data_IF_654206671836
#
_entry.id   IF_654206671836
#
_cell.length_a   1.000
_cell.length_b   1.000
_cell.length_c   1.000
_cell.angle_alpha   90.00
_cell.angle_beta   90.00
_cell.angle_gamma   90.00
#
_symmetry.space_group_name_H-M   'P 1'
#
loop_
_entity.id
_entity.type
_entity.pdbx_description
1 polymer ?
#
# COMPACT_ATOMS: atom_id res chain seq x y z
N UNK A 1 0.02 -32.71 9.68
CA UNK A 1 -0.77 -31.81 10.89
C UNK A 1 -0.24 -30.39 10.50
N UNK A 2 -0.95 -29.64 10.69
CA UNK A 2 -0.82 -28.10 10.82
C UNK A 2 -0.15 -27.66 11.59
N UNK A 3 0.46 -26.49 11.51
CA UNK A 3 0.86 -25.35 12.53
C UNK A 3 -0.14 -24.57 12.78
N UNK A 4 -0.64 -24.23 14.38
CA UNK A 4 -1.73 -23.27 14.88
C UNK A 4 -1.28 -22.55 15.95
N UNK A 5 -1.36 -21.59 15.81
CA UNK A 5 -0.92 -20.01 16.40
C UNK A 5 -1.72 -19.55 17.63
N UNK A 6 -1.63 -19.21 18.64
CA UNK A 6 -2.55 -18.60 19.48
C UNK A 6 -3.19 -17.05 18.67
N UNK A 7 -4.00 -16.70 18.87
CA UNK A 7 -4.25 -15.53 18.20
C UNK A 7 -3.14 -14.22 19.19
N UNK A 8 -2.99 -14.55 20.10
CA UNK A 8 -1.90 -13.49 20.68
C UNK A 8 -0.15 -14.56 20.90
N UNK A 9 0.28 -14.95 19.64
CA UNK A 9 1.61 -16.08 19.48
C UNK A 9 2.47 -15.35 20.29
N UNK A 10 3.10 -16.23 21.14
CA UNK A 10 4.37 -15.74 21.93
C UNK A 10 5.57 -15.74 21.05
N UNK A 11 6.34 -15.42 21.56
CA UNK A 11 7.77 -15.33 20.88
C UNK A 11 8.52 -16.84 20.48
N UNK A 12 8.27 -17.88 21.18
CA UNK A 12 8.56 -19.37 20.65
C UNK A 12 7.56 -20.00 20.02
N UNK A 13 5.92 -19.56 19.63
CA UNK A 13 5.11 -19.67 18.80
C UNK A 13 5.01 -19.07 17.64
N UNK A 14 6.28 -18.03 17.32
CA UNK A 14 6.77 -17.32 16.63
C UNK A 14 8.54 -18.18 15.70
N UNK A 15 9.08 -18.31 16.55
CA UNK A 15 10.13 -18.93 15.89
C UNK A 15 9.94 -20.55 15.74
N UNK A 16 8.95 -20.96 16.43
CA UNK A 16 8.48 -22.69 15.58
C UNK A 16 7.53 -21.86 14.37
N UNK A 17 6.99 -20.89 14.35
CA UNK A 17 6.24 -20.79 12.93
C UNK A 17 7.06 -20.88 11.69
N UNK A 18 8.00 -20.33 11.98
CA UNK A 18 9.36 -20.14 11.32
C UNK A 18 9.88 -20.96 10.79
N UNK A 19 10.28 -21.86 11.80
CA UNK A 19 10.97 -23.32 11.75
C UNK A 19 10.30 -24.24 10.77
N UNK A 20 8.76 -24.36 11.19
CA UNK A 20 8.08 -25.40 10.24
C UNK A 20 8.20 -24.56 9.34
N UNK A 21 7.74 -23.32 8.66
CA UNK A 21 7.68 -22.91 7.18
C UNK A 21 9.07 -23.02 6.56
N UNK A 22 10.43 -22.60 6.85
CA UNK A 22 11.62 -23.10 6.92
C UNK A 22 11.76 -24.69 6.49
N UNK A 23 11.36 -25.26 7.31
CA UNK A 23 11.62 -26.48 7.01
C UNK A 23 10.72 -26.96 6.21
N UNK A 24 9.63 -26.79 5.85
CA UNK A 24 8.71 -26.84 4.87
C UNK A 24 9.53 -26.68 3.32
N UNK A 25 8.99 -25.50 3.42
CA UNK A 25 9.83 -24.91 2.11
C UNK A 25 12.02 -25.70 1.85
N UNK A 26 12.20 -26.38 2.38
CA UNK A 26 13.15 -27.26 2.09
C UNK A 26 12.26 -28.61 1.40
N UNK A 27 11.62 -29.20 2.09
CA UNK A 27 10.89 -30.30 1.54
C UNK A 27 10.47 -30.25 -0.08
N UNK A 28 10.02 -29.09 0.20
CA UNK A 28 9.50 -28.48 -0.92
C UNK A 28 10.67 -28.53 -2.43
N UNK A 29 11.69 -27.67 -1.79
CA UNK A 29 12.59 -27.51 -2.66
C UNK A 29 14.11 -28.72 -2.92
N UNK A 30 13.51 -30.20 -2.30
CA UNK A 30 14.36 -30.73 -1.58
C UNK A 30 15.71 -30.90 -1.93
N UNK A 31 15.83 -29.63 -0.50
CA UNK A 31 17.08 -29.27 0.01
C UNK A 31 16.97 -29.55 1.51
N UNK A 32 18.19 -29.66 1.84
CA UNK A 32 18.36 -30.26 3.54
C UNK A 32 18.76 -29.25 3.99
N UNK A 33 17.64 -28.82 5.33
CA UNK A 33 18.06 -27.62 6.41
C UNK A 33 19.44 -27.81 6.54
N UNK A 34 19.98 -25.80 6.42
CA UNK A 34 20.85 -26.04 6.86
C UNK A 34 20.98 -25.07 8.48
N UNK A 35 21.42 -25.85 9.06
CA UNK A 35 21.58 -25.33 10.56
C UNK A 35 22.70 -23.64 10.73
N UNK A 36 21.58 -22.65 10.75
CA UNK A 36 22.85 -21.52 11.05
C UNK A 36 24.11 -21.93 11.55
N UNK A 37 25.04 -21.43 11.19
CA UNK A 37 26.24 -21.05 12.18
C UNK A 37 26.31 -19.82 12.48
N UNK A 38 26.23 -19.83 13.40
CA UNK A 38 26.92 -18.49 14.69
C UNK A 38 28.10 -18.46 14.25
N UNK A 39 28.40 -16.99 14.05
CA UNK A 39 29.55 -16.19 13.99
C UNK A 39 28.80 -14.14 13.85
N UNK A 40 29.22 -13.87 14.80
CA UNK A 40 29.89 -12.36 14.65
C UNK A 40 29.31 -11.02 13.46
N UNK A 41 28.07 -11.44 12.92
CA UNK A 41 27.15 -10.72 12.27
C UNK A 41 26.44 -9.84 13.19
N UNK A 42 26.07 -8.16 12.80
CA UNK A 42 25.06 -7.92 13.23
C UNK A 42 23.78 -8.41 13.30
N UNK A 43 23.27 -8.74 14.31
CA UNK A 43 22.00 -9.20 14.23
C UNK A 43 21.07 -8.38 13.50
N UNK A 44 20.26 -8.33 12.32
CA UNK A 44 19.17 -7.61 12.07
C UNK A 44 17.65 -8.18 12.68
N UNK A 45 16.42 -7.26 12.34
CA UNK A 45 15.35 -7.65 12.59
C UNK A 45 14.44 -7.27 11.49
N UNK A 46 13.75 -8.48 11.26
CA UNK A 46 12.68 -7.72 10.12
C UNK A 46 10.99 -7.65 11.35
N UNK A 47 10.61 -6.24 10.76
CA UNK A 47 9.19 -6.28 11.93
C UNK A 47 8.47 -7.00 10.71
N UNK A 48 7.78 -8.19 11.13
CA UNK A 48 6.04 -8.65 10.90
C UNK A 48 5.36 -7.73 10.33
N UNK A 49 4.85 -7.11 10.60
CA UNK A 49 4.10 -6.39 10.20
C UNK A 49 4.03 -5.14 9.04
N UNK A 50 4.93 -4.50 9.21
CA UNK A 50 5.77 -3.79 7.53
C UNK A 50 6.83 -4.52 6.80
N UNK A 51 7.18 -5.60 7.14
CA UNK A 51 8.34 -6.40 6.56
C UNK A 51 9.59 -5.82 6.42
N UNK A 52 9.82 -4.33 7.12
CA UNK A 52 11.18 -3.96 6.89
C UNK A 52 11.83 -4.63 7.75
N UNK A 53 13.44 -4.47 7.74
CA UNK A 53 14.78 -5.01 8.10
C UNK A 53 15.24 -3.89 9.20
N UNK A 54 15.58 -4.04 10.44
CA UNK A 54 16.22 -3.13 11.10
C UNK A 54 17.34 -3.56 11.86
N UNK A 55 18.38 -2.64 12.63
CA UNK A 55 19.46 -3.02 13.56
C UNK A 55 18.72 -3.45 14.46
N UNK A 56 18.87 -4.28 14.85
CA UNK A 56 18.36 -5.26 16.26
C UNK A 56 18.42 -4.46 17.54
N UNK A 57 19.25 -3.46 17.57
CA UNK A 57 18.57 -2.14 18.77
C UNK A 57 17.30 -1.64 18.89
N UNK A 58 16.96 -1.13 17.91
CA UNK A 58 15.36 -0.93 17.87
C UNK A 58 14.51 -1.81 19.11
N UNK A 59 13.23 -0.85 19.45
CA UNK A 59 12.63 -0.96 20.39
C UNK A 59 11.29 -0.86 19.79
N UNK A 60 11.15 -0.23 18.60
CA UNK A 60 9.85 0.15 18.03
C UNK A 60 9.87 -0.02 16.71
N UNK A 61 9.13 -0.02 15.61
CA UNK A 61 9.42 0.20 14.22
C UNK A 61 9.27 1.49 13.77
N UNK A 62 10.33 2.32 13.49
CA UNK A 62 10.03 3.34 12.97
C UNK A 62 8.71 3.71 11.34
N UNK A 63 8.50 2.30 11.11
CA UNK A 63 7.85 2.89 9.69
C UNK A 63 6.15 2.52 10.41
N UNK A 64 5.71 1.29 10.89
CA UNK A 64 4.77 0.80 11.17
C UNK A 64 3.76 1.47 13.27
N UNK A 65 5.19 1.71 13.80
CA UNK A 65 4.98 1.93 15.47
C UNK A 65 4.63 0.84 16.48
N UNK A 66 4.75 -0.74 15.54
CA UNK A 66 4.77 -1.53 16.29
C UNK A 66 6.44 -2.17 17.27
N UNK A 67 5.73 -2.44 18.53
CA UNK A 67 6.89 -2.90 19.39
C UNK A 67 8.08 -4.21 19.04
N UNK A 68 8.73 -4.45 19.42
CA UNK A 68 9.88 -5.39 19.52
C UNK A 68 9.64 -6.88 19.51
N UNK A 69 8.08 -6.95 20.51
CA UNK A 69 7.38 -8.16 19.89
C UNK A 69 6.87 -8.75 19.13
N UNK A 70 6.57 -8.19 17.49
CA UNK A 70 6.62 -7.77 16.42
C UNK A 70 7.63 -8.12 15.42
N UNK A 71 9.37 -8.43 16.31
CA UNK A 71 10.24 -8.53 15.48
C UNK A 71 10.89 -9.59 15.16
N UNK A 72 11.29 -10.14 14.17
CA UNK A 72 11.80 -11.44 14.44
C UNK A 72 13.78 -11.20 13.44
N UNK A 73 14.42 -12.00 14.25
CA UNK A 73 15.76 -12.11 14.11
C UNK A 73 16.25 -12.55 12.84
N UNK A 74 16.72 -11.56 11.69
CA UNK A 74 17.05 -12.00 10.43
C UNK A 74 18.47 -12.17 10.05
N UNK A 75 18.98 -13.22 9.72
CA UNK A 75 20.73 -13.46 9.21
C UNK A 75 20.51 -12.32 8.30
N UNK A 76 21.74 -11.43 8.09
CA UNK A 76 22.15 -10.67 7.42
C UNK A 76 22.77 -10.43 6.04
N UNK A 77 21.38 -11.24 4.51
CA UNK A 77 22.32 -11.66 3.81
C UNK A 77 23.76 -11.11 3.39
N UNK A 78 24.38 -12.45 3.17
CA UNK A 78 26.19 -11.66 2.81
C UNK A 78 25.98 -10.99 1.67
N UNK A 79 26.81 -9.86 1.72
CA UNK A 79 26.69 -8.31 0.98
C UNK A 79 26.68 -9.24 -0.91
N UNK A 80 25.43 -8.86 -1.39
CA UNK A 80 25.28 -9.07 -2.79
C UNK A 80 26.95 -8.37 -3.36
N UNK A 81 27.03 -9.37 -4.05
CA UNK A 81 28.58 -9.44 -5.03
C UNK A 81 28.30 -8.21 -6.23
N UNK A 82 29.30 -6.96 -6.17
CA UNK A 82 28.87 -5.90 -6.46
C UNK A 82 29.38 -6.56 -7.98
N UNK A 83 28.37 -5.65 -8.81
CA UNK A 83 28.28 -5.90 -10.20
C UNK A 83 28.20 -4.92 -11.09
N UNK A 84 28.61 -3.36 -11.46
CA UNK A 84 28.86 -2.81 -11.98
C UNK A 84 28.92 -2.99 -13.32
N UNK A 85 27.70 -2.05 -13.72
CA UNK A 85 27.74 -2.02 -15.25
C UNK A 85 27.40 -0.43 -15.99
N UNK A 86 27.23 -0.46 -17.54
CA UNK A 86 26.77 0.44 -17.68
C UNK A 86 25.55 0.48 -18.19
N UNK A 87 24.36 -0.29 -17.86
CA UNK A 87 23.12 -0.44 -17.31
C UNK A 87 22.36 1.06 -17.36
N UNK A 88 21.02 1.23 -18.25
CA UNK A 88 20.58 2.51 -17.97
C UNK A 88 19.24 2.02 -17.50
N UNK A 89 18.94 1.94 -16.25
CA UNK A 89 18.07 1.86 -15.65
C UNK A 89 16.68 2.51 -15.47
N UNK A 90 15.54 2.15 -15.86
CA UNK A 90 14.42 3.25 -15.65
C UNK A 90 13.36 2.38 -14.72
N UNK A 91 12.92 3.02 -13.76
CA UNK A 91 11.87 2.20 -13.06
C UNK A 91 10.94 3.10 -13.17
N UNK A 92 9.61 2.78 -13.09
CA UNK A 92 8.14 3.40 -12.89
C UNK A 92 7.58 3.05 -11.91
N UNK A 93 7.20 3.83 -11.37
CA UNK A 93 6.81 4.46 -9.93
C UNK A 93 7.86 4.68 -8.93
N UNK A 94 7.41 5.52 -8.22
CA UNK A 94 7.92 5.87 -6.56
C UNK A 94 7.28 5.31 -5.78
N UNK A 95 6.94 4.86 -5.52
CA UNK A 95 6.13 3.83 -4.75
C UNK A 95 7.43 3.12 -3.80
N UNK A 96 6.88 2.10 -2.88
CA UNK A 96 7.68 1.56 -1.88
C UNK A 96 8.57 0.52 -2.88
N UNK A 97 7.69 0.04 -4.07
CA UNK A 97 7.93 -1.21 -4.66
C UNK A 97 9.56 -0.61 -5.73
N UNK A 98 9.17 0.70 -6.39
CA UNK A 98 10.36 1.66 -6.98
C UNK A 98 11.35 2.01 -6.13
N UNK A 99 11.05 2.80 -4.95
CA UNK A 99 12.29 2.89 -4.15
C UNK A 99 12.82 1.81 -3.64
N UNK A 100 12.62 0.72 -3.33
CA UNK A 100 13.50 -0.63 -2.99
C UNK A 100 13.85 -1.20 -4.17
N UNK A 101 13.42 -0.99 -5.62
CA UNK A 101 14.17 -1.69 -6.79
C UNK A 101 15.04 -0.78 -6.82
N UNK A 102 15.14 0.66 -7.05
CA UNK A 102 16.76 1.48 -6.79
C UNK A 102 17.65 0.89 -5.79
N UNK A 103 16.95 1.04 -4.53
CA UNK A 103 17.89 0.23 -3.24
C UNK A 103 18.85 -0.77 -4.01
N UNK A 104 17.81 -1.55 -3.91
CA UNK A 104 18.79 -3.18 -4.34
C UNK A 104 19.68 -2.79 -5.89
N UNK A 105 19.32 -2.13 -6.85
CA UNK A 105 20.25 -2.14 -7.68
C UNK A 105 21.60 -1.21 -7.23
N UNK A 106 21.27 -0.03 -6.65
CA UNK A 106 22.31 0.79 -6.21
C UNK A 106 23.16 0.01 -4.80
N UNK A 107 22.51 -1.34 -4.15
CA UNK A 107 23.35 -2.13 -3.12
C UNK A 107 24.49 -3.05 -4.55
N UNK A 108 24.31 -3.28 -5.32
CA UNK A 108 24.66 -4.24 -6.68
C UNK A 108 25.46 -3.55 -7.92
N UNK A 109 25.04 -2.82 -8.07
CA UNK A 109 25.57 -1.51 -9.31
C UNK A 109 25.65 -0.47 -8.26
N UNK A 110 26.78 0.35 -8.67
CA UNK A 110 27.16 1.61 -8.35
C UNK A 110 27.53 2.48 -9.53
N UNK A 111 27.35 2.04 -10.83
CA UNK A 111 27.94 3.38 -12.12
C UNK A 111 26.82 2.81 -12.80
N UNK A 112 25.83 1.78 -12.61
CA UNK A 112 24.78 2.03 -13.72
C UNK A 112 23.97 3.44 -13.60
N UNK A 113 23.26 3.68 -14.88
CA UNK A 113 22.47 5.01 -14.09
C UNK A 113 21.34 4.41 -13.74
N UNK A 114 20.38 4.82 -12.82
CA UNK A 114 19.47 4.90 -12.22
C UNK A 114 18.11 6.04 -12.55
N UNK A 115 17.05 5.92 -12.84
CA UNK A 115 15.68 6.78 -13.26
C UNK A 115 14.69 6.51 -12.99
N UNK A 116 14.01 7.05 -11.79
CA UNK A 116 12.72 6.37 -11.28
C UNK A 116 11.73 8.08 -11.98
N UNK A 117 10.49 7.32 -12.69
CA UNK A 117 9.46 7.99 -13.16
C UNK A 117 8.26 8.34 -12.48
N UNK A 118 7.68 9.76 -11.95
CA UNK A 118 6.57 8.91 -11.31
C UNK A 118 5.88 10.11 -11.71
N UNK A 119 4.09 9.90 -11.64
CA UNK A 119 3.49 10.74 -11.54
C UNK A 119 2.88 11.79 -10.68
N UNK A 120 3.38 11.45 -8.96
CA UNK A 120 3.25 12.12 -8.14
C UNK A 120 4.09 13.12 -8.20
N UNK A 121 4.39 14.41 -7.65
CA UNK A 121 5.32 15.14 -7.39
C UNK A 121 6.39 15.12 -6.20
N UNK A 122 5.91 13.84 -5.36
CA UNK A 122 7.04 13.41 -4.49
C UNK A 122 7.72 12.43 -4.53
N UNK A 123 8.87 12.33 -3.23
CA UNK A 123 9.48 11.50 -3.44
C UNK A 123 8.80 10.08 -2.69
N UNK A 124 9.24 8.83 -2.16
CA UNK A 124 8.65 7.69 -1.92
C UNK A 124 8.20 7.84 -0.60
N UNK A 125 6.88 7.58 0.00
CA UNK A 125 6.10 8.17 1.15
C UNK A 125 5.82 6.60 1.37
N UNK A 126 5.70 6.25 3.08
CA UNK A 126 4.94 5.55 3.23
C UNK A 126 3.09 5.39 3.35
N UNK A 127 2.75 4.77 2.25
CA UNK A 127 1.63 4.96 2.11
C UNK A 127 0.92 4.61 3.23
N UNK A 128 0.68 3.33 4.20
CA UNK A 128 -0.09 3.11 5.14
C UNK A 128 -0.18 3.93 5.97
N UNK A 129 0.13 5.19 5.81
CA UNK A 129 0.51 6.84 6.60
C UNK A 129 -0.55 7.49 6.28
N UNK A 130 -1.00 7.01 5.15
CA UNK A 130 -2.10 8.28 4.46
C UNK A 130 -3.63 8.08 5.05
N UNK A 131 -4.29 7.38 6.01
CA UNK A 131 -5.37 7.27 6.53
C UNK A 131 -4.78 8.10 7.64
N UNK A 132 -3.83 7.58 8.53
CA UNK A 132 -3.16 7.96 9.69
C UNK A 132 -2.94 9.72 9.57
N UNK A 133 -3.05 10.46 8.28
CA UNK A 133 -2.85 11.38 8.13
C UNK A 133 -4.26 12.53 8.09
N UNK A 134 -5.05 12.22 7.44
CA UNK A 134 -6.30 12.67 7.46
C UNK A 134 -6.90 13.73 8.50
N UNK A 135 -6.76 13.72 9.87
CA UNK A 135 -6.21 14.39 11.03
C UNK A 135 -5.10 15.12 11.41
N UNK A 136 -4.04 14.34 11.09
CA UNK A 136 -2.77 15.02 11.28
C UNK A 136 -1.79 16.06 10.68
N UNK A 137 -2.65 15.58 9.60
CA UNK A 137 -2.12 16.94 8.23
C UNK A 137 -0.15 16.65 8.02
N UNK A 138 0.02 15.35 8.40
CA UNK A 138 1.37 14.91 7.74
C UNK A 138 1.66 15.18 6.63
N UNK A 139 2.95 16.28 6.57
CA UNK A 139 3.55 16.38 4.60
C UNK A 139 3.91 15.07 4.52
N UNK A 140 4.49 14.76 2.78
CA UNK A 140 4.81 13.89 2.27
C UNK A 140 6.20 13.83 2.89
N UNK A 141 7.26 14.72 3.76
CA UNK A 141 8.68 14.62 4.04
C UNK A 141 8.26 13.80 5.69
N UNK A 142 6.99 14.13 6.44
CA UNK A 142 6.98 13.41 7.51
C UNK A 142 6.88 11.93 7.45
N UNK A 143 6.17 11.54 6.37
CA UNK A 143 5.95 10.11 5.91
C UNK A 143 6.85 9.78 5.16
N UNK A 144 8.03 10.31 4.45
CA UNK A 144 9.13 9.54 3.79
C UNK A 144 9.35 8.34 3.68
N UNK A 145 9.60 7.54 2.89
CA UNK A 145 10.43 6.39 3.58
C UNK A 145 11.87 6.37 3.58
N UNK A 146 12.61 7.41 3.07
CA UNK A 146 13.89 7.64 3.30
C UNK A 146 14.03 9.04 3.07
N UNK A 147 15.22 9.50 3.72
CA UNK A 147 15.83 11.25 3.36
C UNK A 147 15.67 11.36 2.13
N UNK A 148 15.46 12.74 1.64
CA UNK A 148 15.01 13.19 -0.02
C UNK A 148 16.78 12.85 -0.39
N UNK A 149 17.85 13.13 0.46
CA UNK A 149 19.30 13.14 0.14
C UNK A 149 19.49 12.01 -0.22
N UNK A 150 18.52 10.76 0.59
CA UNK A 150 19.29 9.28 -0.29
C UNK A 150 19.36 9.11 -1.83
N UNK A 151 18.16 10.20 -2.31
CA UNK A 151 18.61 9.65 -4.04
C UNK A 151 19.67 10.28 -4.24
N UNK A 152 19.72 11.52 -4.03
CA UNK A 152 21.54 12.08 -4.51
C UNK A 152 23.18 11.68 -4.11
N UNK A 153 22.55 11.46 -2.68
CA UNK A 153 24.05 10.62 -2.87
C UNK A 153 24.01 9.26 -3.06
N UNK A 154 22.62 8.03 -3.71
CA UNK A 154 22.94 7.33 -4.49
C UNK A 154 22.37 7.45 -5.59
N UNK A 155 23.10 8.56 -6.35
CA UNK A 155 22.88 8.62 -7.56
C UNK A 155 21.80 8.24 -8.90
N UNK A 156 20.27 8.34 -8.02
CA UNK A 156 19.30 8.33 -8.43
C UNK A 156 18.40 9.31 -9.13
N UNK A 157 18.19 9.42 -9.99
CA UNK A 157 17.58 10.55 -10.43
C UNK A 157 16.08 10.21 -10.28
N UNK A 158 15.59 11.39 -10.57
CA UNK A 158 14.21 11.08 -10.04
C UNK A 158 13.17 12.27 -11.47
N UNK A 159 12.53 11.53 -11.85
CA UNK A 159 11.32 12.69 -12.84
C UNK A 159 9.88 12.87 -12.34
N UNK A 160 9.83 13.21 -10.90
CA UNK A 160 8.53 13.37 -10.46
C UNK A 160 7.42 14.19 -11.37
N UNK A 161 6.01 14.39 -10.94
CA UNK A 161 5.53 14.93 -11.52
C UNK A 161 5.19 14.22 -13.15
N UNK A 162 5.66 13.12 -13.09
CA UNK A 162 5.39 12.96 -14.88
C UNK A 162 5.34 11.78 -15.26
N UNK A 163 3.83 11.76 -16.07
CA UNK A 163 2.83 10.65 -15.97
C UNK A 163 3.61 10.16 -17.55
N UNK A 164 3.38 8.78 -17.01
CA UNK A 164 4.05 7.41 -18.38
C UNK A 164 2.73 7.44 -19.27
N UNK A 165 3.31 8.27 -20.56
CA UNK A 165 2.22 7.24 -21.33
C UNK A 165 1.91 5.74 -22.46
N UNK A 166 3.10 6.08 -22.85
CA UNK A 166 3.64 4.16 -23.28
C UNK A 166 5.03 4.00 -23.24
N UNK A 167 5.22 2.54 -23.34
CA UNK A 167 5.93 1.96 -23.49
C UNK A 167 6.78 1.26 -24.73
N UNK A 168 7.36 2.05 -25.64
CA UNK A 168 8.08 1.00 -26.98
C UNK A 168 9.44 0.20 -26.62
N UNK A 169 8.79 -1.52 -26.51
CA UNK A 169 9.99 -2.43 -26.22
C UNK A 169 10.77 -2.32 -27.13
N UNK A 170 10.24 -1.70 -28.42
CA UNK A 170 11.82 -2.23 -29.46
C UNK A 170 12.23 -1.11 -29.55
N UNK A 171 12.43 0.32 -29.44
CA UNK A 171 13.27 1.18 -29.05
C UNK A 171 13.55 1.07 -27.77
N UNK A 172 13.19 0.60 -26.85
CA UNK A 172 13.48 0.50 -25.59
C UNK A 172 12.91 1.96 -24.99
N UNK A 173 11.92 2.61 -24.75
CA UNK A 173 11.77 4.19 -24.35
C UNK A 173 10.71 4.04 -24.09
N UNK A 174 10.43 5.00 -23.15
CA UNK A 174 9.26 5.05 -22.41
C UNK A 174 8.71 6.71 -22.73
N UNK A 175 7.43 6.52 -23.29
CA UNK A 175 7.21 7.56 -23.68
C UNK A 175 6.63 8.33 -22.87
N UNK A 176 6.75 9.39 -22.60
CA UNK A 176 5.82 10.52 -20.88
C UNK A 176 4.34 11.37 -22.00
N UNK A 177 3.24 11.51 -21.13
CA UNK A 177 2.35 12.19 -21.85
C UNK A 177 2.93 13.89 -22.68
N UNK A 178 4.19 14.04 -22.14
CA UNK A 178 4.86 15.69 -22.80
C UNK A 178 5.43 14.97 -24.12
N UNK A 179 5.00 13.83 -24.57
CA UNK A 179 6.18 13.46 -25.67
C UNK A 179 7.23 13.06 -25.23
N UNK A 180 7.69 13.34 -24.48
CA UNK A 180 9.41 13.03 -24.64
C UNK A 180 9.49 11.59 -24.13
N UNK A 181 10.66 11.18 -24.59
CA UNK A 181 10.85 9.93 -24.97
C UNK A 181 12.65 9.61 -23.57
N UNK A 182 12.49 8.61 -22.87
CA UNK A 182 13.35 8.17 -21.40
C UNK A 182 14.04 6.53 -22.37
N UNK A 183 15.04 6.77 -22.97
CA UNK A 183 15.51 5.53 -23.05
C UNK A 183 16.21 4.87 -21.66
N UNK A 184 15.94 3.23 -22.08
CA UNK A 184 16.40 1.91 -20.81
C UNK A 184 17.05 1.10 -21.77
N UNK A 185 18.09 0.54 -20.94
CA UNK A 185 18.45 -0.96 -21.67
C UNK A 185 17.99 -1.78 -20.29
N UNK A 186 17.11 -1.90 -19.36
CA UNK A 186 16.46 -2.23 -18.01
C UNK A 186 15.16 -1.09 -17.59
N UNK A 187 14.21 -1.81 -17.91
CA UNK A 187 12.87 -1.31 -17.84
C UNK A 187 12.40 -2.41 -15.81
N UNK A 188 11.76 -1.47 -15.28
CA UNK A 188 11.21 -2.05 -13.64
C UNK A 188 9.89 -1.69 -14.29
N UNK A 189 8.75 -2.67 -13.68
CA UNK A 189 7.42 -1.79 -13.89
C UNK A 189 7.31 -1.89 -12.16
N UNK A 190 6.71 -0.71 -11.44
CA UNK A 190 6.32 -0.47 -10.24
C UNK A 190 5.10 0.28 -9.66
N UNK A 191 4.26 0.81 -11.03
CA UNK A 191 3.80 1.78 -10.79
C UNK A 191 2.36 1.37 -9.95
N UNK A 192 2.11 0.27 -9.50
CA UNK A 192 1.35 0.14 -8.01
C UNK A 192 0.09 -0.34 -8.64
N UNK A 193 -0.90 -0.06 -7.70
CA UNK A 193 -2.57 -0.19 -8.66
C UNK A 193 -3.13 1.40 -8.04
N UNK A 194 -4.40 1.43 -8.69
CA UNK A 194 -5.24 2.47 -8.16
C UNK A 194 -6.68 2.37 -7.16
N UNK A 195 -7.15 2.80 -6.72
CA UNK A 195 -8.39 2.38 -5.85
C UNK A 195 -9.63 2.33 -7.16
N UNK A 196 -10.20 1.34 -6.48
CA UNK A 196 -11.67 0.83 -7.46
C UNK A 196 -12.62 1.21 -7.13
N UNK A 197 -12.90 2.57 -8.04
CA UNK A 197 -14.40 3.06 -7.49
C UNK A 197 -15.82 2.17 -8.34
N UNK A 198 -16.55 2.04 -7.88
CA UNK A 198 -17.70 1.11 -7.86
C UNK A 198 -18.28 2.09 -9.63
N UNK A 199 -18.71 1.42 -10.61
CA UNK A 199 -19.56 2.79 -11.48
C UNK A 199 -21.02 2.56 -11.38
N UNK A 200 -21.20 3.19 -10.02
CA UNK A 200 -22.26 3.08 -9.75
C UNK A 200 -22.28 4.87 -10.29
N UNK A 201 -23.70 4.96 -10.14
CA UNK A 201 -24.76 6.84 -10.19
C UNK A 201 -23.78 7.49 -9.52
N UNK A 202 -23.12 8.86 -9.66
CA UNK A 202 -22.94 10.14 -8.87
C UNK A 202 -21.76 9.55 -7.68
N UNK A 203 -21.21 8.40 -8.44
CA UNK A 203 -19.80 8.00 -8.13
C UNK A 203 -18.32 9.20 -8.87
N UNK A 204 -18.80 10.09 -9.83
CA UNK A 204 -18.23 11.10 -9.62
C UNK A 204 -18.02 12.42 -9.84
N UNK A 205 -19.03 12.47 -8.32
CA UNK A 205 -19.17 14.07 -7.97
C UNK A 205 -18.02 14.32 -6.77
N UNK A 206 -17.73 15.79 -7.02
CA UNK A 206 -16.44 16.33 -6.54
C UNK A 206 -16.32 15.81 -5.05
N UNK A 207 -17.11 15.59 -4.03
CA UNK A 207 -17.06 14.71 -2.79
C UNK A 207 -16.76 13.42 -2.37
N UNK A 208 -17.06 12.71 -3.65
CA UNK A 208 -16.49 11.26 -3.29
C UNK A 208 -15.06 11.25 -3.95
N UNK A 209 -14.08 9.76 -3.09
CA UNK A 209 -12.81 10.38 -2.79
C UNK A 209 -12.59 8.84 -2.86
N UNK A 210 -11.29 7.92 -3.30
CA UNK A 210 -10.51 7.06 -2.51
C UNK A 210 -9.43 7.41 -2.49
N UNK A 211 -9.15 7.08 -1.06
CA UNK A 211 -7.67 7.34 -0.71
C UNK A 211 -6.38 6.38 -0.62
N UNK A 212 -5.37 6.97 -2.04
CA UNK A 212 -4.35 6.25 -2.46
C UNK A 212 -3.26 7.09 -2.78
N UNK A 213 -2.91 8.37 -2.94
CA UNK A 213 -1.93 9.39 -2.86
C UNK A 213 -2.08 10.31 -2.20
N UNK A 214 -1.20 11.04 -1.46
CA UNK A 214 -1.51 12.26 -0.53
C UNK A 214 -2.27 13.25 -1.14
N UNK A 215 -2.53 13.72 -2.23
CA UNK A 215 -3.11 14.40 -2.66
C UNK A 215 -4.66 13.86 -2.41
N UNK A 216 -5.22 13.09 -2.37
CA UNK A 216 -6.78 12.39 -1.91
C UNK A 216 -6.66 12.93 -0.74
N UNK A 217 -5.49 12.53 0.50
CA UNK A 217 -5.62 13.07 1.84
C UNK A 217 -5.96 14.88 2.04
N UNK A 218 -5.19 15.23 1.23
CA UNK A 218 -5.03 17.02 1.47
C UNK A 218 -6.55 17.33 0.49
N UNK A 219 -7.38 16.47 -0.57
CA UNK A 219 -8.68 16.70 -0.88
C UNK A 219 -9.37 16.41 0.19
N UNK A 220 -9.62 15.30 0.92
CA UNK A 220 -10.45 15.21 1.82
C UNK A 220 -10.68 15.77 3.22
N UNK A 221 -9.45 16.37 3.63
CA UNK A 221 -9.01 17.19 4.53
C UNK A 221 -10.01 18.40 4.23
N UNK A 222 -9.17 19.22 3.26
CA UNK A 222 -10.56 20.46 2.37
C UNK A 222 -11.86 20.17 2.77
N UNK A 223 -12.49 18.84 2.09
CA UNK A 223 -14.01 18.47 2.41
C UNK A 223 -14.37 18.54 3.76
N UNK A 224 -13.61 18.52 4.94
CA UNK A 224 -13.87 18.07 6.25
C UNK A 224 -14.10 19.22 7.29
N UNK A 225 -13.48 20.39 6.64
CA UNK A 225 -13.45 21.32 6.91
C UNK A 225 -15.29 22.16 7.31
N UNK A 226 -16.16 21.86 6.42
CA UNK A 226 -17.24 21.96 5.86
C UNK A 226 -18.19 20.73 6.00
N UNK A 227 -17.60 19.47 6.23
CA UNK A 227 -18.89 18.38 6.58
C UNK A 227 -18.91 17.71 7.85
N UNK A 228 -20.21 17.81 7.78
CA UNK A 228 -21.14 17.32 9.43
C UNK A 228 -21.23 15.70 9.29
N UNK A 229 -21.03 15.34 7.53
CA UNK A 229 -21.63 14.06 7.67
C UNK A 229 -20.93 13.18 6.77
N UNK A 230 -20.01 12.12 7.10
CA UNK A 230 -19.41 11.00 6.17
C UNK A 230 -19.77 9.88 5.69
N UNK A 231 -20.36 9.45 4.59
CA UNK A 231 -20.27 7.40 4.84
C UNK A 231 -19.37 7.16 4.05
N UNK A 232 -18.68 6.13 4.33
CA UNK A 232 -17.77 5.31 3.76
C UNK A 232 -18.17 3.75 3.39
N UNK A 233 -17.40 4.01 2.13
CA UNK A 233 -18.21 2.44 1.63
C UNK A 233 -16.95 1.44 1.53
N UNK A 234 -17.12 0.34 2.31
CA UNK A 234 -16.37 -0.86 2.23
C UNK A 234 -15.99 -0.86 4.11
N UNK A 235 -16.15 -1.86 4.31
CA UNK A 235 -15.66 -2.23 6.02
C UNK A 235 -14.28 -2.90 6.42
N UNK A 236 -13.31 -2.81 5.28
CA UNK A 236 -12.07 -2.74 5.18
C UNK A 236 -11.10 -2.74 6.22
N UNK A 237 -9.66 -2.84 6.21
CA UNK A 237 -9.19 -1.92 7.11
C UNK A 237 -8.75 -0.50 6.74
N UNK A 238 -9.20 -0.33 5.84
CA UNK A 238 -8.75 1.22 4.92
C UNK A 238 -9.66 1.71 5.31
N UNK A 239 -10.75 1.47 4.71
CA UNK A 239 -12.55 1.87 5.26
C UNK A 239 -12.46 2.18 6.54
N UNK A 240 -11.98 1.51 7.39
CA UNK A 240 -12.78 1.41 9.40
C UNK A 240 -11.37 2.44 9.48
N UNK A 241 -10.41 2.73 8.91
CA UNK A 241 -9.12 3.36 9.24
C UNK A 241 -9.74 4.95 9.07
N UNK A 242 -10.24 5.28 8.19
CA UNK A 242 -10.66 6.68 7.08
C UNK A 242 -11.89 6.80 8.22
N UNK A 243 -12.83 6.02 8.60
CA UNK A 243 -14.12 5.92 8.97
C UNK A 243 -13.62 6.63 10.72
N UNK A 244 -12.83 5.92 11.30
CA UNK A 244 -12.42 6.29 12.61
C UNK A 244 -11.28 8.03 12.47
N UNK A 245 -10.86 8.44 11.41
CA UNK A 245 -10.04 9.44 11.40
C UNK A 245 -10.76 10.65 11.07
N UNK A 246 -12.30 10.33 10.33
CA UNK A 246 -13.22 11.19 10.29
C UNK A 246 -14.02 11.63 11.48
N UNK A 247 -14.20 10.51 11.85
CA UNK A 247 -14.47 10.76 13.55
C UNK A 247 -14.03 10.88 14.92
N UNK A 248 -13.09 11.18 14.65
CA UNK A 248 -11.60 11.95 15.53
C UNK A 248 -12.11 13.40 14.63
N UNK A 249 -12.06 13.89 13.76
CA UNK A 249 -11.89 15.46 13.19
C UNK A 249 -13.57 15.28 13.68
N UNK A 250 -14.81 14.95 14.10
CA UNK A 250 -16.14 15.37 14.78
C UNK A 250 -16.90 14.81 13.64
N UNK A 251 -16.35 14.62 12.22
CA UNK A 251 -17.40 14.16 11.47
C UNK A 251 -18.82 13.03 11.98
N UNK A 252 -19.88 12.79 11.74
CA UNK A 252 -20.63 12.04 12.19
C UNK A 252 -20.73 11.06 10.58
N UNK A 253 -19.87 9.75 11.11
CA UNK A 253 -19.38 8.58 10.21
C UNK A 253 -20.53 7.41 10.21
N UNK A 254 -21.10 7.16 8.88
CA UNK A 254 -21.52 5.69 8.80
C UNK A 254 -20.75 4.82 7.88
N UNK A 255 -20.17 3.55 8.20
CA UNK A 255 -19.64 2.67 7.32
C UNK A 255 -20.67 1.70 6.40
N UNK A 256 -20.35 1.81 5.32
CA UNK A 256 -21.39 0.91 4.44
C UNK A 256 -20.48 -0.33 3.66
N UNK A 257 -21.02 -1.69 4.32
CA UNK A 257 -20.45 -2.89 3.47
C UNK A 257 -20.89 -4.01 2.94
N UNK A 258 -21.19 -4.39 1.99
CA UNK A 258 -21.72 -5.08 1.33
C UNK A 258 -21.72 -6.95 1.95
N UNK A 259 -20.36 -7.05 2.27
CA UNK A 259 -20.47 -8.27 3.10
C UNK A 259 -20.71 -8.27 4.38
N UNK A 260 -21.47 -9.34 5.05
CA UNK A 260 -22.23 -9.80 6.00
C UNK A 260 -21.59 -9.10 7.09
N UNK A 261 -20.15 -9.52 7.07
CA UNK A 261 -19.12 -9.37 8.04
C UNK A 261 -17.69 -8.04 7.93
N UNK A 262 -17.57 -7.23 8.98
CA UNK A 262 -16.30 -6.35 8.75
C UNK A 262 -15.06 -6.84 8.53
N UNK A 263 -14.41 -6.98 7.77
CA UNK A 263 -13.13 -7.27 7.12
C UNK A 263 -13.25 -9.00 7.09
N UNK A 264 -14.26 -9.59 6.40
CA UNK A 264 -14.32 -10.58 6.21
C UNK A 264 -13.10 -11.70 5.05
N UNK A 265 -12.65 -11.09 4.83
CA UNK A 265 -11.15 -11.98 4.37
C UNK A 265 -10.02 -11.72 5.59
N UNK A 266 -10.53 -11.38 6.96
CA UNK A 266 -9.05 -11.61 7.82
C UNK A 266 -9.79 -12.18 8.95
N UNK A 267 -11.07 -11.58 9.17
CA UNK A 267 -11.79 -12.47 10.39
C UNK A 267 -12.46 -12.95 10.27
N UNK A 268 -12.85 -13.54 11.27
CA UNK A 268 -14.39 -14.62 11.33
C UNK A 268 -15.57 -14.02 12.11
N UNK A 269 -16.85 -14.56 12.38
CA UNK A 269 -17.66 -14.03 12.36
C UNK A 269 -17.29 -13.23 13.77
N UNK A 270 -17.19 -14.24 14.90
CA UNK A 270 -17.28 -13.94 16.04
C UNK A 270 -16.16 -12.26 16.44
N UNK A 271 -14.52 -12.50 15.73
CA UNK A 271 -13.72 -11.72 15.67
C UNK A 271 -14.35 -10.21 15.25
N UNK A 272 -15.27 -10.10 13.89
CA UNK A 272 -15.88 -9.34 13.17
C UNK A 272 -17.13 -8.41 14.28
N UNK A 273 -17.51 -9.05 15.02
CA UNK A 273 -19.08 -8.73 15.64
C UNK A 273 -17.82 -7.86 17.09
N UNK A 274 -16.73 -8.81 17.78
CA UNK A 274 -15.82 -7.28 18.51
C UNK A 274 -15.42 -6.12 18.27
N UNK A 275 -15.01 -6.26 16.81
CA UNK A 275 -14.81 -5.01 16.02
C UNK A 275 -15.73 -4.19 16.13
N UNK A 276 -16.94 -4.94 15.22
CA UNK A 276 -17.96 -3.77 15.17
C UNK A 276 -18.69 -3.18 16.64
N UNK A 277 -18.72 -3.86 17.70
CA UNK A 277 -18.96 -3.69 18.94
C UNK A 277 -18.05 -2.12 19.51
N UNK A 278 -16.67 -2.81 18.70
CA UNK A 278 -15.88 -1.40 19.39
C UNK A 278 -16.19 -0.16 18.23
N UNK A 279 -15.67 -0.26 17.24
CA UNK A 279 -16.32 0.87 16.92
C UNK A 279 -17.18 1.66 16.58
N UNK A 280 -19.04 0.91 16.88
CA UNK A 280 -19.91 1.50 17.37
C UNK A 280 -19.72 2.13 18.73
N UNK A 281 -19.01 1.70 19.78
CA UNK A 281 -18.77 2.34 20.97
C UNK A 281 -17.84 3.49 20.55
N UNK A 282 -17.06 3.56 19.58
CA UNK A 282 -16.51 5.00 19.48
C UNK A 282 -16.99 5.83 18.73
N UNK A 283 -18.52 5.29 18.41
CA UNK A 283 -19.38 6.35 18.29
C UNK A 283 -19.44 6.32 16.43
N UNK A 284 -18.58 5.27 15.71
CA UNK A 284 -19.14 4.90 13.95
C UNK A 284 -20.30 4.27 13.89
N UNK A 285 -20.76 4.58 12.98
CA UNK A 285 -22.14 3.81 12.31
C UNK A 285 -21.62 2.83 11.44
N UNK A 286 -22.26 1.76 11.94
CA UNK A 286 -21.55 0.33 10.68
C UNK A 286 -23.02 -0.21 10.62
N UNK A 287 -23.17 -0.32 9.14
CA UNK A 287 -24.09 -0.92 8.01
C UNK A 287 -23.67 -2.25 7.33
N UNK A 288 -23.48 -3.75 7.65
CA UNK A 288 -23.11 -4.92 7.19
C UNK A 288 -24.18 -5.63 6.13
N UNK A 289 -24.17 -6.29 5.16
CA UNK A 289 -24.78 -7.08 4.08
C UNK A 289 -25.81 -5.70 3.37
N UNK A 290 -25.17 -4.49 3.38
CA UNK A 290 -25.80 -3.30 2.34
C UNK A 290 -25.16 -3.24 1.23
N UNK A 291 -26.10 -2.96 -0.44
CA UNK A 291 -25.27 -2.56 -1.29
C UNK A 291 -26.00 -1.33 -1.34
N UNK A 292 -24.91 -0.96 -1.83
CA UNK A 292 -24.88 1.14 -2.48
C UNK A 292 -25.09 1.15 -3.76
N UNK A 293 -26.47 1.58 -4.27
CA UNK A 293 -27.10 1.91 -5.77
C UNK A 293 -26.14 2.69 -6.25
N UNK A 294 -26.70 4.33 -5.45
CA UNK A 294 -25.97 5.64 -5.88
C UNK A 294 -25.64 6.40 -4.90
N UNK A 295 -24.66 7.60 -5.32
CA UNK A 295 -24.24 8.51 -4.81
C UNK A 295 -25.73 9.81 -4.84
N UNK A 296 -25.97 9.83 -4.20
CA UNK A 296 -26.85 11.04 -4.42
C UNK A 296 -26.78 12.68 -4.58
N UNK A 297 -26.77 13.15 -5.31
CA UNK A 297 -26.94 14.99 -5.25
C UNK A 297 -26.84 16.08 -6.85
N UNK A 298 -27.20 16.65 -6.55
CA UNK A 298 -27.18 17.88 -8.04
C UNK A 298 -26.14 18.68 -7.46
N UNK A 299 -24.67 18.24 -8.59
CA UNK A 299 -23.03 19.14 -8.62
C UNK A 299 -22.85 18.87 -7.43
N UNK A 300 -23.34 18.54 -5.80
CA UNK A 300 -22.65 17.89 -4.83
C UNK A 300 -22.98 16.76 -3.94
N UNK A 301 -22.62 15.96 -3.48
CA UNK A 301 -23.18 14.94 -2.35
C UNK A 301 -24.36 15.15 -1.39
N UNK A 302 -25.07 14.90 -1.15
CA UNK A 302 -26.25 14.74 -0.73
C UNK A 302 -26.52 13.59 0.17
N UNK A 303 -25.94 12.37 -0.38
CA UNK A 303 -26.36 11.24 0.58
C UNK A 303 -26.04 9.52 -0.67
N UNK A 304 -26.15 8.63 0.31
CA UNK A 304 -25.77 7.43 -0.69
C UNK A 304 -27.32 6.70 -0.57
N UNK A 305 -27.66 5.92 -1.59
CA UNK A 305 -28.92 5.44 -1.95
C UNK A 305 -28.66 3.72 -2.17
N UNK A 306 -29.24 3.58 -1.07
CA UNK A 306 -28.87 1.82 -0.41
C UNK A 306 -29.86 1.03 -1.88
N UNK A 307 -29.76 0.00 -2.03
CA UNK A 307 -30.54 -1.16 -3.04
C UNK A 307 -31.97 -1.70 -2.40
N UNK A 308 -32.06 -1.14 -0.98
CA UNK A 308 -34.10 -1.13 -0.80
C UNK A 308 -34.31 0.41 -0.83
N UNK A 309 -33.85 1.09 -1.30
CA UNK A 309 -34.37 2.79 -1.09
C UNK A 309 -34.07 3.27 -0.51
N UNK A 310 -33.37 2.99 0.93
CA UNK A 310 -33.12 3.84 2.17
C UNK A 310 -31.58 5.19 1.53
N UNK A 311 -32.17 6.50 1.67
CA UNK A 311 -31.07 7.25 1.35
C UNK A 311 -29.98 7.39 3.07
N UNK A 312 -28.73 7.02 3.13
CA UNK A 312 -28.08 8.12 4.19
C UNK A 312 -27.89 9.34 3.80
N UNK A 313 -27.82 10.37 4.45
CA UNK A 313 -27.44 11.68 4.37
C UNK A 313 -25.46 11.79 4.52
N UNK A 314 -25.21 12.12 3.81
CA UNK A 314 -23.92 12.30 3.14
C UNK A 314 -23.58 14.01 2.48
N UNK A 315 -22.23 14.34 3.11
CA UNK A 315 -21.50 15.33 2.69
C UNK A 315 -20.36 14.49 2.05
N UNK A 316 -19.96 13.85 2.39
CA UNK A 316 -18.28 13.35 1.35
C UNK A 316 -18.71 11.94 1.70
N UNK A 317 -18.18 10.92 0.66
CA UNK A 317 -18.33 9.64 0.42
C UNK A 317 -17.15 9.57 0.43
N UNK A 318 -16.48 8.59 1.29
CA UNK A 318 -14.85 7.77 0.91
C UNK A 318 -15.26 6.42 0.12
N UNK A 319 -14.70 6.27 -0.36
CA UNK A 319 -14.57 4.87 -1.48
C UNK A 319 -13.41 4.20 -0.71
N UNK A 320 -13.64 2.92 -0.31
CA UNK A 320 -12.67 1.65 0.20
C UNK A 320 -13.12 0.31 -0.44
N UNK A 321 -13.52 0.02 -1.63
CA UNK A 321 -13.91 -1.10 -2.45
C UNK A 321 -13.25 -2.08 -3.05
N UNK A 322 -11.67 -1.48 -2.90
CA UNK A 322 -10.71 -2.90 -3.28
C UNK A 322 -10.05 -1.88 -4.33
N UNK A 323 -8.87 -2.64 -5.37
CA UNK A 323 -7.42 -1.75 -5.88
C UNK A 323 -7.78 -2.71 -7.06
N UNK A 324 -7.71 -1.65 -8.23
CA UNK A 324 -7.05 -2.35 -9.24
C UNK A 324 -5.28 -2.02 -10.14
N UNK A 325 -5.12 -3.30 -10.25
CA UNK A 325 -3.66 -3.33 -10.39
C UNK A 325 -3.14 -2.73 -11.73
N UNK A 326 -2.50 -1.95 -11.73
CA UNK A 326 -2.02 -0.72 -13.12
C UNK A 326 -1.55 -2.16 -13.67
N UNK A 327 -0.85 -2.75 -14.15
CA UNK A 327 -0.15 -3.70 -14.63
C UNK A 327 -0.78 -4.32 -15.22
N UNK A 328 -2.06 -4.96 -14.98
CA UNK A 328 -3.15 -5.36 -16.26
C UNK A 328 -3.75 -4.51 -17.24
N UNK A 329 -3.91 -3.26 -16.85
CA UNK A 329 -4.61 -2.50 -17.43
C UNK A 329 -3.84 -1.87 -19.00
N UNK A 330 -2.18 -1.82 -18.33
CA UNK A 330 -1.08 -1.84 -19.40
C UNK A 330 -0.56 -3.07 -20.36
N UNK A 331 -0.83 -3.74 -19.39
CA UNK A 331 -0.35 -5.44 -20.55
C UNK A 331 -1.76 -5.97 -21.27
N UNK A 332 -2.93 -5.30 -21.16
CA UNK A 332 -3.91 -5.47 -22.26
C UNK A 332 -3.52 -4.92 -23.13
N UNK A 333 -2.90 -3.37 -23.03
CA UNK A 333 -3.17 -2.01 -24.35
C UNK A 333 -1.92 -2.23 -24.96
N UNK A 334 -0.95 -3.11 -24.69
CA UNK A 334 0.63 -3.00 -25.03
C UNK A 334 0.39 -4.66 -25.74
N UNK A 335 0.95 -4.65 -27.35
CA UNK A 335 1.33 -6.15 -27.42
C UNK A 335 2.16 -6.66 -26.61
N UNK A 336 3.02 -6.16 -25.60
CA UNK A 336 3.80 -7.10 -24.66
C UNK A 336 3.02 -8.65 -23.90
N UNK A 337 2.04 -8.57 -24.43
CA UNK A 337 1.42 -10.19 -24.46
C UNK A 337 1.67 -10.69 -25.09
N UNK A 338 2.08 -10.61 -25.85
CA UNK A 338 1.93 -11.49 -26.75
C UNK A 338 3.47 -12.15 -26.87
N UNK A 339 4.55 -11.80 -25.90
CA UNK A 339 5.79 -12.01 -26.36
C UNK A 339 6.72 -12.34 -24.62
N UNK A 340 5.58 -12.65 -23.73
CA UNK A 340 5.82 -12.93 -22.09
C UNK A 340 4.88 -14.39 -21.28
N UNK A 341 5.72 -15.22 -21.99
CA UNK A 341 4.81 -16.29 -21.04
C UNK A 341 5.22 -16.67 -19.90
N UNK A 342 3.84 -16.03 -19.52
CA UNK A 342 4.26 -16.21 -17.53
C UNK A 342 4.45 -17.54 -17.48
N UNK A 343 5.14 -17.62 -16.71
CA UNK A 343 5.92 -18.56 -16.01
C UNK A 343 5.75 -18.90 -14.55
#
# INVERSE_FOLDING_TARGET
>A
EGFRVRFKPSEADLVSAYEYGYQFGCIVQNKEPVKPKKKGARTLVKCLVCGEIFDSSIEICPVCGVGKENFIEVEAEESAVLNNTEEYYVILGNGTAGFNAAKAIRERDKTGAVTIISDEEYPAYNRPMLTKSIVAGLSADQIAIVDPSWYEENKVFQMLGKKVASVDVNEKAVILESGEKVHFTRLIYALGSECFIPPIEGSSLPEVVAIRRLADVEKLEKMMEHAAKAVVIGGGVLGLEAAWELKKAGVDVQVLEAAPILMGRQLDENASDILRMFAEKSGVKISTGVSVEAVEGDGHVSGVRLSDGQVIPAEVVVVSAGECVQIQHWLRRSDLMRTVPLK
#
